data_IF_819627335209
#
_entry.id   IF_819627335209
#
_cell.length_a   1.000
_cell.length_b   1.000
_cell.length_c   1.000
_cell.angle_alpha   90.00
_cell.angle_beta   90.00
_cell.angle_gamma   90.00
#
_symmetry.space_group_name_H-M   'P 1'
#
loop_
_entity.id
_entity.type
_entity.pdbx_description
1 polymer ?
#
# COMPACT_ATOMS: atom_id res chain seq x y z
N UNK A 1 49.57 -9.50 14.15
CA UNK A 1 48.94 -8.29 13.80
C UNK A 1 47.34 -8.30 14.21
N UNK A 2 47.20 -7.47 15.00
CA UNK A 2 45.80 -7.15 15.35
C UNK A 2 44.85 -6.19 13.91
N UNK A 3 44.11 -5.63 14.52
CA UNK A 3 43.38 -4.61 13.99
C UNK A 3 42.62 -4.57 12.46
N UNK A 4 41.40 -4.96 12.55
CA UNK A 4 40.82 -4.24 12.57
C UNK A 4 39.23 -4.95 12.51
N UNK A 5 38.18 -4.99 14.01
CA UNK A 5 36.84 -5.24 13.91
C UNK A 5 36.34 -3.86 13.72
N UNK A 6 35.79 -3.84 12.59
CA UNK A 6 35.06 -2.58 12.03
C UNK A 6 33.81 -2.43 13.77
N UNK A 7 33.79 -2.12 14.30
CA UNK A 7 32.90 -1.58 15.58
C UNK A 7 31.95 -0.96 14.50
N UNK A 8 30.76 -1.36 14.04
CA UNK A 8 29.59 -0.81 14.20
C UNK A 8 29.38 -0.71 15.82
N UNK A 9 29.47 0.76 15.62
CA UNK A 9 28.39 1.30 17.22
C UNK A 9 27.25 0.89 16.42
N UNK A 10 26.51 0.21 17.27
CA UNK A 10 24.82 0.07 17.21
C UNK A 10 24.23 0.85 18.41
N UNK A 11 24.52 2.51 17.98
CA UNK A 11 23.48 3.30 18.76
C UNK A 11 22.65 3.01 17.65
N UNK A 12 21.55 1.82 17.10
CA UNK A 12 20.43 2.27 16.97
C UNK A 12 19.18 3.06 17.64
N UNK A 13 19.40 4.14 17.02
CA UNK A 13 18.04 5.22 17.65
C UNK A 13 16.90 4.68 16.92
N UNK A 14 16.19 4.00 17.77
CA UNK A 14 15.01 3.40 17.81
C UNK A 14 13.89 4.40 17.18
N UNK A 15 12.98 3.58 16.38
CA UNK A 15 11.65 4.96 16.25
C UNK A 15 10.91 5.35 17.55
N UNK A 16 10.65 6.29 17.56
CA UNK A 16 10.11 7.17 17.94
C UNK A 16 8.74 6.10 18.79
N UNK A 17 8.43 6.20 20.01
CA UNK A 17 7.16 5.68 20.68
C UNK A 17 6.40 6.75 21.14
N UNK A 18 4.86 6.14 21.17
CA UNK A 18 3.94 6.65 22.00
C UNK A 18 4.18 5.83 23.10
N UNK A 19 3.34 6.97 24.38
CA UNK A 19 3.00 6.13 25.56
C UNK A 19 1.70 6.42 26.14
N UNK A 20 1.42 7.21 25.63
CA UNK A 20 -0.24 8.00 25.61
C UNK A 20 -1.15 7.57 23.97
N UNK A 21 -1.49 6.50 23.88
CA UNK A 21 -2.83 6.48 22.32
C UNK A 21 -3.23 7.68 21.81
N UNK A 22 -3.21 8.81 22.80
CA UNK A 22 -3.78 9.78 22.78
C UNK A 22 -2.71 10.60 21.75
N UNK A 23 -1.35 10.69 22.18
CA UNK A 23 -0.31 11.44 21.69
C UNK A 23 -0.07 10.64 19.80
N UNK A 24 -1.03 9.30 19.47
CA UNK A 24 -0.54 9.37 17.87
C UNK A 24 -0.69 10.16 17.35
N UNK A 25 -1.85 11.03 17.46
CA UNK A 25 -1.59 12.37 16.22
C UNK A 25 -0.31 12.96 16.36
N UNK A 26 -0.09 14.00 17.66
CA UNK A 26 0.69 14.47 17.76
C UNK A 26 1.77 14.09 17.86
N UNK A 27 2.23 13.10 17.48
CA UNK A 27 3.65 12.50 17.65
C UNK A 27 3.87 12.38 16.41
N UNK A 28 2.69 12.01 15.01
CA UNK A 28 2.78 12.04 13.58
C UNK A 28 3.24 13.24 13.20
N UNK A 29 2.18 14.67 13.83
CA UNK A 29 2.21 16.27 13.40
C UNK A 29 3.88 16.44 13.51
N UNK A 30 4.62 16.06 14.71
CA UNK A 30 6.10 16.55 15.00
C UNK A 30 6.85 15.79 14.04
N UNK A 31 7.00 14.97 13.31
CA UNK A 31 7.52 13.67 12.37
C UNK A 31 7.49 14.51 10.76
N UNK A 32 6.33 14.98 10.96
CA UNK A 32 5.78 15.56 9.71
C UNK A 32 6.92 16.90 9.39
N UNK A 33 6.46 18.23 10.56
CA UNK A 33 7.13 19.03 11.28
C UNK A 33 8.74 18.86 10.89
N UNK A 34 9.22 18.07 11.29
CA UNK A 34 10.82 17.85 11.47
C UNK A 34 11.34 17.36 9.67
N UNK A 35 10.00 16.61 8.94
CA UNK A 35 10.47 16.20 7.68
C UNK A 35 10.42 17.82 6.86
N UNK A 36 9.80 18.42 6.92
CA UNK A 36 9.30 19.40 6.04
C UNK A 36 10.36 20.60 6.83
N UNK A 37 11.20 20.44 7.98
CA UNK A 37 12.49 21.29 8.35
C UNK A 37 13.33 20.80 7.34
N UNK A 38 13.92 19.70 7.21
CA UNK A 38 14.69 19.06 6.57
C UNK A 38 14.84 19.73 4.94
N UNK A 39 13.27 19.08 4.48
CA UNK A 39 13.68 19.46 3.27
C UNK A 39 13.76 20.87 2.67
N UNK A 40 13.35 21.90 3.88
CA UNK A 40 13.46 23.59 3.79
C UNK A 40 15.18 23.81 3.62
N UNK A 41 15.74 22.85 4.88
CA UNK A 41 17.24 22.80 5.05
C UNK A 41 18.10 22.62 3.94
N UNK A 42 17.44 21.19 3.31
CA UNK A 42 18.02 20.71 2.48
C UNK A 42 18.23 21.79 0.74
N UNK A 43 16.90 22.10 0.61
CA UNK A 43 17.03 23.70 -0.07
C UNK A 43 18.09 24.85 0.10
N UNK A 44 18.30 24.91 1.12
CA UNK A 44 18.68 26.34 1.10
C UNK A 44 20.29 25.99 1.76
N UNK A 45 20.85 24.55 1.66
CA UNK A 45 21.95 24.11 1.50
C UNK A 45 22.66 23.97 3.74
N UNK A 46 21.73 23.49 4.17
CA UNK A 46 21.92 24.22 5.39
C UNK A 46 21.73 23.09 6.08
N UNK A 47 21.36 21.39 5.59
CA UNK A 47 20.94 19.77 6.28
C UNK A 47 21.66 19.55 7.34
N UNK A 48 22.81 19.91 7.57
CA UNK A 48 24.04 19.09 8.27
C UNK A 48 23.56 19.79 9.71
N UNK A 49 23.47 20.95 9.52
CA UNK A 49 22.88 21.98 11.23
C UNK A 49 21.47 21.61 11.13
N UNK A 50 20.55 21.57 10.33
CA UNK A 50 19.55 20.32 11.15
C UNK A 50 19.09 18.88 11.47
N UNK A 51 20.12 18.19 11.04
CA UNK A 51 20.43 16.91 11.31
C UNK A 51 21.13 16.80 12.38
N UNK A 52 22.19 17.72 13.22
CA UNK A 52 22.73 17.95 13.88
C UNK A 52 21.89 18.20 15.06
N UNK A 53 20.68 18.55 15.04
CA UNK A 53 19.46 18.72 16.21
C UNK A 53 19.39 17.11 16.65
N UNK A 54 19.69 16.97 18.40
CA UNK A 54 19.20 15.99 18.62
C UNK A 54 17.72 15.03 18.55
N UNK A 55 16.84 16.25 18.25
CA UNK A 55 15.54 16.30 18.47
C UNK A 55 15.08 15.28 17.17
N UNK A 56 15.65 16.47 15.74
CA UNK A 56 15.49 15.91 14.95
C UNK A 56 15.61 14.31 14.31
N UNK A 57 16.64 13.82 14.88
CA UNK A 57 17.25 12.49 14.95
C UNK A 57 16.72 11.64 15.40
N UNK A 58 16.18 12.22 16.89
CA UNK A 58 15.25 10.86 17.82
C UNK A 58 13.80 10.54 17.02
N UNK A 59 13.37 12.33 16.30
CA UNK A 59 12.12 11.77 15.65
C UNK A 59 11.98 11.06 14.48
N UNK A 60 13.04 11.27 13.73
CA UNK A 60 12.82 10.85 12.61
C UNK A 60 13.86 8.94 12.82
N UNK A 61 14.14 8.89 13.92
CA UNK A 61 15.13 7.30 13.81
C UNK A 61 16.50 7.36 13.10
N UNK A 62 16.81 6.25 13.29
CA UNK A 62 18.29 6.10 12.61
C UNK A 62 17.98 5.93 10.75
N UNK A 63 16.72 5.24 10.27
CA UNK A 63 16.40 4.96 9.20
C UNK A 63 16.51 5.81 7.94
N UNK A 64 15.02 7.02 8.53
CA UNK A 64 14.96 8.07 8.14
C UNK A 64 16.44 9.21 8.00
N UNK A 65 16.64 9.77 9.26
CA UNK A 65 17.87 10.57 9.88
C UNK A 65 18.95 9.98 8.24
N UNK A 66 19.92 8.93 8.51
CA UNK A 66 20.28 8.27 7.80
C UNK A 66 20.38 8.34 6.02
N UNK A 67 18.95 8.46 5.69
CA UNK A 67 18.20 8.75 4.43
C UNK A 67 18.52 10.27 3.91
N UNK A 68 18.65 11.05 5.30
CA UNK A 68 18.94 12.43 4.86
C UNK A 68 20.53 13.00 4.74
N UNK A 69 20.88 12.24 5.56
CA UNK A 69 22.74 12.54 5.72
C UNK A 69 23.26 11.90 4.50
N UNK A 70 22.37 11.13 3.35
CA UNK A 70 23.08 10.49 2.30
C UNK A 70 22.39 12.33 1.32
N UNK A 71 21.91 13.26 1.28
CA UNK A 71 21.66 13.94 0.32
C UNK A 71 22.51 15.26 -0.07
N UNK A 72 23.79 14.35 -0.78
CA UNK A 72 25.01 15.14 -0.86
C UNK A 72 24.44 16.30 -2.35
N UNK A 73 23.58 16.32 -2.90
CA UNK A 73 23.45 16.80 -4.06
C UNK A 73 22.73 18.67 -3.84
N UNK A 74 23.12 19.10 -4.60
CA UNK A 74 22.26 20.88 -4.53
C UNK A 74 21.51 20.75 -5.48
N UNK A 75 20.38 20.70 -5.16
CA UNK A 75 19.36 20.61 -5.75
C UNK A 75 19.35 21.77 -7.09
N UNK A 76 18.66 21.28 -8.19
CA UNK A 76 18.32 22.27 -9.15
C UNK A 76 17.01 22.62 -8.71
N UNK A 77 16.49 23.85 -9.33
CA UNK A 77 15.13 24.11 -9.20
C UNK A 77 13.95 23.52 -9.12
N UNK A 78 14.33 22.53 -10.68
CA UNK A 78 13.23 21.80 -10.76
C UNK A 78 13.07 20.67 -10.03
N UNK A 79 14.42 19.84 -9.51
CA UNK A 79 14.34 19.19 -8.78
C UNK A 79 14.11 19.07 -7.17
N UNK A 80 14.50 20.61 -7.43
CA UNK A 80 13.65 21.13 -5.89
C UNK A 80 12.04 21.14 -5.66
N UNK A 81 11.51 21.23 -7.20
CA UNK A 81 9.84 21.07 -7.37
C UNK A 81 9.18 19.79 -7.13
N UNK A 82 9.70 18.80 -8.00
CA UNK A 82 9.84 17.97 -8.16
C UNK A 82 9.63 17.15 -6.64
N UNK A 83 11.06 17.25 -6.39
CA UNK A 83 10.79 16.14 -4.80
C UNK A 83 9.91 16.71 -3.72
N UNK A 84 9.68 18.17 -3.89
CA UNK A 84 8.77 18.86 -2.74
C UNK A 84 7.34 18.30 -3.25
N UNK A 85 6.75 18.23 -3.70
CA UNK A 85 5.43 17.72 -4.80
C UNK A 85 5.45 16.11 -3.44
N UNK A 86 6.83 15.33 -4.12
CA UNK A 86 6.11 13.92 -3.91
C UNK A 86 6.69 13.88 -2.20
N UNK A 87 7.51 14.47 -1.85
CA UNK A 87 7.35 14.70 -0.18
C UNK A 87 6.36 14.66 0.43
N UNK A 88 5.11 15.80 -0.05
CA UNK A 88 4.75 16.28 0.48
C UNK A 88 3.09 15.52 0.01
N UNK A 89 3.06 14.48 -1.15
CA UNK A 89 2.14 13.79 -1.05
C UNK A 89 2.38 12.17 -0.26
N UNK A 90 3.72 12.27 0.08
CA UNK A 90 4.01 11.15 0.99
C UNK A 90 3.94 11.16 2.40
N UNK A 91 3.63 12.73 3.12
CA UNK A 91 3.76 13.51 4.19
C UNK A 91 2.02 12.97 4.50
N UNK A 92 0.93 13.71 3.13
CA UNK A 92 -0.39 13.65 3.84
C UNK A 92 -1.08 12.25 3.28
N UNK A 93 -0.47 10.94 2.90
CA UNK A 93 -0.45 9.87 3.26
C UNK A 93 -0.30 9.06 4.59
N UNK A 94 0.80 9.62 5.13
CA UNK A 94 1.50 9.35 6.19
C UNK A 94 0.62 9.76 7.07
N UNK A 95 0.22 10.96 7.26
CA UNK A 95 -0.98 11.60 7.98
C UNK A 95 -2.10 10.83 7.76
N UNK A 96 -2.48 10.65 7.00
CA UNK A 96 -4.06 9.41 6.40
C UNK A 96 -4.32 8.46 8.16
N UNK A 97 -3.04 7.78 8.55
CA UNK A 97 -2.99 6.95 9.81
C UNK A 97 -3.76 7.52 10.70
N UNK A 98 -3.48 8.57 10.78
CA UNK A 98 -3.74 9.52 12.33
C UNK A 98 -4.36 10.50 12.60
N UNK A 99 -5.14 10.75 11.44
CA UNK A 99 -6.28 11.54 11.36
C UNK A 99 -7.18 11.09 12.95
N UNK A 100 -7.46 11.87 13.07
CA UNK A 100 -9.39 11.38 14.30
C UNK A 100 -9.83 10.74 13.75
N UNK A 101 -10.57 9.40 14.23
CA UNK A 101 -11.79 8.82 13.22
C UNK A 101 -12.64 9.67 13.45
N UNK A 102 -13.68 9.09 12.45
CA UNK A 102 -15.16 9.56 12.15
C UNK A 102 -16.38 8.26 12.49
N UNK A 103 -14.95 7.12 13.20
CA UNK A 103 -16.42 5.89 14.27
C UNK A 103 -14.88 5.69 14.99
N UNK A 104 -15.65 5.44 16.17
CA UNK A 104 -14.78 4.58 16.83
C UNK A 104 -15.16 3.19 17.75
N UNK A 105 -14.66 2.26 17.79
CA UNK A 105 -15.70 1.13 18.25
C UNK A 105 -14.40 0.52 19.59
N UNK A 106 -15.34 0.47 20.54
CA UNK A 106 -14.76 0.10 21.96
C UNK A 106 -14.40 -1.93 21.75
N UNK A 107 -13.66 -2.20 21.78
CA UNK A 107 -12.58 -3.64 21.76
C UNK A 107 -12.29 -4.47 22.92
N UNK A 108 -12.29 -5.27 23.54
CA UNK A 108 -12.17 -6.61 24.21
C UNK A 108 -10.92 -7.18 23.32
N UNK A 109 -9.43 -7.14 23.77
CA UNK A 109 -8.56 -7.97 23.10
C UNK A 109 -8.39 -9.36 23.66
N UNK A 110 -8.62 -10.30 22.42
CA UNK A 110 -8.51 -11.60 22.36
C UNK A 110 -7.29 -12.18 21.92
N UNK A 111 -6.70 -12.73 23.16
CA UNK A 111 -4.99 -12.90 23.22
C UNK A 111 -5.19 -14.61 22.14
N UNK A 112 -6.07 -15.56 22.46
CA UNK A 112 -5.83 -16.36 21.37
C UNK A 112 -6.34 -16.44 20.28
N UNK A 113 -6.23 -15.44 19.58
CA UNK A 113 -6.53 -14.78 17.88
C UNK A 113 -5.42 -13.48 17.47
N UNK A 114 -4.63 -12.95 18.40
CA UNK A 114 -4.38 -12.09 18.22
C UNK A 114 -4.95 -10.45 17.58
N UNK A 115 -6.30 -10.48 18.24
CA UNK A 115 -7.61 -10.21 17.27
C UNK A 115 -8.58 -9.29 18.52
N UNK A 116 -8.75 -8.41 18.25
CA UNK A 116 -9.73 -7.26 18.56
C UNK A 116 -11.37 -7.93 18.85
N UNK A 117 -12.14 -7.87 19.61
CA UNK A 117 -13.62 -8.27 19.85
C UNK A 117 -14.44 -7.02 20.38
N UNK A 118 -15.16 -6.59 19.14
CA UNK A 118 -15.81 -5.46 18.68
C UNK A 118 -17.37 -5.88 18.57
N UNK A 119 -17.97 -5.29 19.31
CA UNK A 119 -19.77 -5.05 18.76
C UNK A 119 -19.92 -4.39 18.08
N UNK A 120 -20.59 -4.56 17.46
CA UNK A 120 -21.47 -3.19 15.98
C UNK A 120 -22.74 -4.06 16.14
N UNK A 121 -23.81 -3.40 16.13
CA UNK A 121 -25.70 -3.77 15.97
C UNK A 121 -25.77 -4.42 17.06
N UNK A 122 -25.52 -5.20 17.98
CA UNK A 122 -25.69 -6.50 18.35
C UNK A 122 -24.86 -7.69 18.34
N UNK A 123 -23.91 -7.75 17.15
CA UNK A 123 -23.00 -8.71 16.70
C UNK A 123 -21.73 -8.44 17.36
N UNK A 124 -20.98 -9.20 17.53
CA UNK A 124 -19.45 -9.72 17.42
C UNK A 124 -19.04 -9.66 16.72
N UNK A 125 -17.99 -8.99 16.37
CA UNK A 125 -17.06 -8.83 15.76
C UNK A 125 -15.31 -8.91 15.55
N UNK A 126 -14.73 -10.07 15.08
CA UNK A 126 -13.30 -9.94 15.21
C UNK A 126 -12.28 -8.85 13.95
N UNK A 127 -11.97 -8.54 14.79
CA UNK A 127 -10.86 -7.47 14.18
C UNK A 127 -9.19 -8.03 14.29
N UNK A 128 -8.51 -8.70 13.65
CA UNK A 128 -7.47 -8.64 13.45
C UNK A 128 -6.22 -7.19 13.48
N UNK A 129 -5.07 -7.42 14.10
CA UNK A 129 -4.27 -6.12 14.61
C UNK A 129 -4.00 -5.83 13.30
N UNK A 130 -3.85 -6.21 12.26
CA UNK A 130 -3.56 -5.57 10.88
C UNK A 130 -5.04 -4.80 10.55
N UNK A 131 -6.40 -5.50 10.78
CA UNK A 131 -7.40 -5.02 9.56
C UNK A 131 -7.45 -3.87 10.80
N UNK A 132 -7.11 -4.04 12.14
CA UNK A 132 -7.61 -2.53 12.90
C UNK A 132 -6.78 -1.40 12.63
N UNK A 133 -5.20 -2.03 12.44
CA UNK A 133 -4.57 -0.85 11.49
C UNK A 133 -4.84 0.10 10.09
N UNK A 134 -4.95 -0.94 9.20
CA UNK A 134 -5.89 -0.64 7.91
C UNK A 134 -6.70 0.58 8.01
N UNK A 135 -7.85 -0.36 8.93
CA UNK A 135 -9.29 0.55 8.93
C UNK A 135 -8.97 1.85 9.55
N UNK A 136 -7.75 2.21 10.07
CA UNK A 136 -7.53 3.25 10.56
C UNK A 136 -7.50 4.92 9.03
N UNK A 137 -6.61 3.54 7.83
CA UNK A 137 -6.64 4.56 6.48
C UNK A 137 -8.54 5.50 6.19
N UNK A 138 -9.35 4.33 6.56
CA UNK A 138 -10.68 4.61 6.65
C UNK A 138 -11.29 5.91 7.72
N UNK A 139 -10.31 6.24 8.46
CA UNK A 139 -10.82 7.06 9.67
C UNK A 139 -12.29 5.93 10.53
N UNK A 140 -11.63 4.21 10.71
CA UNK A 140 -12.05 4.06 11.51
C UNK A 140 -11.01 3.78 12.92
N UNK A 141 -11.53 3.94 13.56
CA UNK A 141 -10.76 3.71 15.28
C UNK A 141 -11.46 2.37 15.81
N UNK A 142 -10.44 1.24 16.30
CA UNK A 142 -10.57 0.34 17.55
C UNK A 142 -9.96 1.34 18.63
N UNK A 143 -10.83 1.13 19.88
CA UNK A 143 -10.49 1.69 21.02
C UNK A 143 -10.43 0.38 21.85
N UNK A 144 -8.87 -0.40 22.32
CA UNK A 144 -8.93 -1.00 23.00
C UNK A 144 -9.12 -1.28 24.65
N UNK A 145 -9.91 -1.39 25.29
CA UNK A 145 -10.18 -1.55 26.84
C UNK A 145 -9.09 -1.08 28.01
N UNK A 146 -8.19 -1.90 27.35
CA UNK A 146 -6.69 -2.29 27.85
C UNK A 146 -6.09 -1.04 27.45
N UNK A 147 -5.07 -0.07 28.41
CA UNK A 147 -4.27 0.63 28.10
C UNK A 147 -3.13 0.27 27.74
N UNK A 148 -2.52 -0.92 27.84
CA UNK A 148 -1.30 -1.11 27.25
C UNK A 148 -1.86 -2.10 25.70
N UNK A 149 -2.81 -2.74 25.56
CA UNK A 149 -3.59 -2.38 24.46
C UNK A 149 -3.42 -1.54 23.26
N UNK A 150 -4.22 -0.52 23.84
CA UNK A 150 -4.01 0.63 23.19
C UNK A 150 -3.02 1.39 23.07
N UNK A 151 -1.95 1.21 23.76
CA UNK A 151 -0.71 1.72 23.35
C UNK A 151 0.09 0.87 22.59
N UNK A 152 0.01 -0.46 22.59
CA UNK A 152 0.38 -1.19 21.13
C UNK A 152 -0.26 -1.29 20.24
N UNK A 153 -1.58 -0.82 19.57
CA UNK A 153 -2.09 -0.93 18.64
C UNK A 153 -1.39 0.83 18.39
N UNK A 154 -1.26 1.84 18.84
CA UNK A 154 -1.10 3.17 18.37
C UNK A 154 0.22 3.16 17.71
N UNK A 155 1.19 2.23 18.39
CA UNK A 155 2.66 2.00 18.15
C UNK A 155 2.64 1.22 16.57
N UNK A 156 2.04 0.06 17.08
CA UNK A 156 1.94 -0.58 15.52
C UNK A 156 1.24 0.17 14.04
N UNK A 157 0.56 1.09 14.61
CA UNK A 157 0.36 2.03 13.36
C UNK A 157 1.37 2.84 13.32
N UNK A 158 2.00 3.49 14.26
CA UNK A 158 3.18 4.27 13.74
C UNK A 158 4.00 3.66 13.59
N UNK A 159 4.82 2.84 13.98
CA UNK A 159 5.86 1.77 13.29
C UNK A 159 5.56 1.24 11.34
N UNK A 160 4.30 0.70 11.22
CA UNK A 160 4.14 0.66 9.83
C UNK A 160 4.14 1.49 9.12
N UNK A 161 3.22 2.90 9.70
CA UNK A 161 3.37 3.82 8.39
C UNK A 161 4.76 4.59 8.73
N UNK A 162 5.45 4.69 9.42
CA UNK A 162 7.39 5.06 9.26
C UNK A 162 7.74 4.15 8.37
N UNK A 163 8.18 2.72 8.58
CA UNK A 163 8.51 2.26 7.70
C UNK A 163 7.92 2.76 6.20
N UNK A 164 6.90 2.47 5.70
CA UNK A 164 6.61 2.89 4.45
C UNK A 164 6.86 3.99 4.37
N UNK A 165 7.15 5.18 5.29
CA UNK A 165 7.25 6.41 4.58
C UNK A 165 8.95 6.51 4.63
N UNK A 166 9.71 5.93 5.17
CA UNK A 166 11.12 6.10 4.84
C UNK A 166 11.27 5.11 4.04
N UNK A 167 10.70 3.99 3.18
CA UNK A 167 11.21 3.08 1.90
C UNK A 167 10.58 4.02 0.76
N UNK A 168 9.68 5.19 0.86
CA UNK A 168 8.81 6.13 -0.13
C UNK A 168 9.83 6.91 -0.21
N UNK A 169 10.56 8.01 0.61
CA UNK A 169 11.29 8.73 1.04
C UNK A 169 12.79 7.87 -0.02
N UNK A 170 12.97 7.30 0.63
CA UNK A 170 14.17 6.17 -0.24
C UNK A 170 14.01 6.48 -1.66
N UNK A 171 12.94 6.01 -2.27
CA UNK A 171 12.58 5.63 -3.89
C UNK A 171 12.71 7.08 -3.71
N UNK A 172 11.91 8.46 -3.72
CA UNK A 172 12.00 9.66 -4.06
C UNK A 172 13.26 10.21 -3.74
N UNK A 173 14.53 9.51 -3.09
CA UNK A 173 15.61 10.00 -3.21
C UNK A 173 16.72 9.63 -4.44
N UNK A 174 16.03 8.29 -5.01
CA UNK A 174 16.36 6.83 -6.29
C UNK A 174 15.98 7.99 -7.54
N UNK A 175 14.78 8.62 -7.19
CA UNK A 175 14.35 9.35 -8.31
C UNK A 175 14.62 10.40 -8.62
N UNK A 176 15.08 11.18 -7.82
CA UNK A 176 15.49 12.55 -7.76
C UNK A 176 17.62 12.27 -8.43
N UNK A 177 17.99 10.84 -8.12
CA UNK A 177 19.42 10.89 -8.80
C UNK A 177 19.23 10.19 -10.52
N UNK A 178 18.19 9.72 -10.45
CA UNK A 178 17.61 9.71 -12.19
C UNK A 178 16.86 10.59 -12.90
N UNK A 179 16.50 11.35 -12.35
CA UNK A 179 16.16 12.45 -12.75
C UNK A 179 16.81 13.09 -13.52
N UNK A 180 18.31 13.96 -12.16
CA UNK A 180 19.45 14.40 -13.04
C UNK A 180 20.47 13.99 -13.51
N UNK A 181 20.42 12.30 -13.95
CA UNK A 181 21.30 11.61 -14.75
C UNK A 181 20.45 11.83 -16.37
N UNK A 182 19.33 11.79 -16.49
CA UNK A 182 18.54 11.90 -17.33
C UNK A 182 18.08 10.66 -18.10
N UNK A 183 17.93 10.23 -17.12
CA UNK A 183 17.03 8.61 -17.27
C UNK A 183 15.72 8.37 -17.01
N UNK A 184 15.01 9.41 -16.52
CA UNK A 184 13.30 10.02 -15.89
C UNK A 184 13.21 11.62 -15.93
N UNK A 185 13.58 11.44 -17.45
CA UNK A 185 13.61 13.13 -18.03
C UNK A 185 12.36 13.68 -18.07
N UNK A 186 11.41 12.98 -17.80
CA UNK A 186 9.70 13.24 -18.21
C UNK A 186 9.37 12.86 -16.06
N UNK A 187 10.46 13.24 -15.28
CA UNK A 187 9.23 12.51 -14.02
C UNK A 187 8.28 13.89 -13.80
N UNK A 188 8.43 15.09 -13.99
CA UNK A 188 7.75 16.23 -13.23
C UNK A 188 6.31 15.86 -14.51
N UNK A 189 6.07 14.88 -15.35
CA UNK A 189 4.74 14.98 -15.72
C UNK A 189 4.31 13.52 -15.00
N UNK A 190 4.69 13.06 -13.78
CA UNK A 190 4.54 11.95 -13.39
C UNK A 190 3.25 12.73 -12.02
N UNK A 191 2.46 12.51 -12.27
CA UNK A 191 1.24 12.92 -11.08
C UNK A 191 0.80 11.81 -9.98
N UNK A 192 1.34 11.90 -9.05
CA UNK A 192 0.73 11.09 -7.68
C UNK A 192 0.03 11.50 -7.38
N UNK A 193 -1.01 11.20 -6.56
CA UNK A 193 -2.54 11.93 -6.11
C UNK A 193 -3.29 10.66 -5.27
N UNK A 194 -2.32 11.09 -4.27
CA UNK A 194 -2.62 9.90 -2.51
C UNK A 194 -4.16 9.90 -2.42
N UNK A 195 -4.64 10.55 -2.66
CA UNK A 195 -6.53 11.28 -2.43
C UNK A 195 -7.25 10.87 -4.05
N UNK A 196 -6.58 10.07 -4.45
CA UNK A 196 -7.53 9.81 -6.06
C UNK A 196 -8.05 8.47 -5.48
N UNK A 197 -9.14 8.17 -6.17
CA UNK A 197 -9.98 7.03 -6.33
C UNK A 197 -9.64 6.24 -6.74
N UNK A 198 -8.44 6.01 -7.42
CA UNK A 198 -7.69 5.01 -7.99
C UNK A 198 -6.66 4.13 -6.20
N UNK A 199 -5.84 5.04 -5.73
CA UNK A 199 -5.55 4.82 -4.45
C UNK A 199 -6.56 4.17 -3.40
N UNK A 200 -7.62 4.65 -3.18
CA UNK A 200 -8.81 4.20 -2.71
C UNK A 200 -9.77 2.91 -3.08
N UNK A 201 -9.61 2.60 -4.06
CA UNK A 201 -9.77 1.43 -4.86
C UNK A 201 -8.96 0.38 -4.70
N UNK A 202 -7.21 0.41 -4.17
CA UNK A 202 -6.24 -0.07 -4.16
C UNK A 202 -6.22 -0.27 -2.81
N UNK A 203 -6.69 0.29 -1.57
CA UNK A 203 -6.74 -0.11 -0.48
C UNK A 203 -7.89 -1.20 -0.23
N UNK A 204 -8.84 -0.99 -0.85
CA UNK A 204 -10.28 -1.69 -0.81
C UNK A 204 -9.87 -2.89 -1.37
N UNK A 205 -9.43 -3.23 -2.40
CA UNK A 205 -8.96 -4.47 -2.93
C UNK A 205 -7.86 -4.92 -2.09
N UNK A 206 -6.96 -4.46 -1.52
CA UNK A 206 -5.97 -5.21 -0.36
C UNK A 206 -6.85 -5.19 1.18
N UNK A 207 -7.99 -5.07 1.54
CA UNK A 207 -8.45 -4.95 2.57
C UNK A 207 -8.97 -6.19 2.37
N UNK A 208 -10.07 -6.82 0.80
CA UNK A 208 -10.76 -7.48 0.51
C UNK A 208 -9.78 -8.56 0.28
N UNK A 209 -8.71 -8.86 -0.25
CA UNK A 209 -7.77 -9.77 -0.58
C UNK A 209 -7.15 -10.19 1.36
N UNK A 210 -6.91 -9.40 2.05
CA UNK A 210 -7.03 -9.40 3.35
C UNK A 210 -7.91 -9.85 4.36
N UNK A 211 -9.00 -10.45 3.89
CA UNK A 211 -10.14 -10.53 5.02
C UNK A 211 -9.94 -11.74 5.28
N UNK A 212 -9.51 -12.93 5.69
CA UNK A 212 -9.31 -13.94 6.70
C UNK A 212 -7.97 -14.54 6.65
N UNK A 213 -6.85 -13.93 5.78
CA UNK A 213 -5.54 -13.81 6.36
C UNK A 213 -5.11 -12.63 5.44
N UNK A 214 -3.77 -12.54 6.09
CA UNK A 214 -2.65 -10.96 5.80
C UNK A 214 -1.64 -11.79 4.81
N UNK A 215 -2.22 -11.86 3.45
CA UNK A 215 -1.29 -11.77 2.28
C UNK A 215 -0.89 -10.87 1.41
N UNK A 216 -1.77 -9.38 1.31
CA UNK A 216 -1.63 -8.54 0.52
C UNK A 216 -1.31 -7.41 1.09
N UNK A 217 -0.28 -7.24 0.34
CA UNK A 217 0.20 -4.97 0.85
C UNK A 217 0.08 -4.38 -0.40
N UNK A 218 -0.02 -3.19 -0.04
CA UNK A 218 0.75 -2.16 -1.09
C UNK A 218 2.05 -1.98 -1.28
N UNK A 219 2.19 -2.16 -2.48
CA UNK A 219 3.73 -1.78 -3.18
C UNK A 219 4.29 -0.67 -2.54
N UNK A 220 5.41 -0.79 -2.67
CA UNK A 220 6.41 0.30 -2.19
C UNK A 220 6.22 1.16 -3.46
N UNK A 221 6.72 2.77 -3.17
CA UNK A 221 6.44 4.06 -4.49
C UNK A 221 7.25 3.40 -5.67
N UNK A 222 8.48 3.34 -5.64
CA UNK A 222 9.29 2.84 -6.59
C UNK A 222 8.36 1.06 -7.36
N UNK A 223 8.17 0.38 -6.27
CA UNK A 223 7.24 -0.91 -6.84
C UNK A 223 6.08 -0.16 -8.22
N UNK A 224 5.25 0.67 -7.42
CA UNK A 224 4.50 1.65 -8.36
C UNK A 224 4.97 2.10 -9.60
N UNK A 225 5.87 2.98 -9.93
CA UNK A 225 6.08 3.65 -10.39
C UNK A 225 7.20 2.99 -11.56
N UNK A 226 7.95 1.83 -10.99
CA UNK A 226 8.69 1.78 -11.93
C UNK A 226 8.32 -0.16 -12.13
N UNK A 227 7.80 -0.75 -11.54
CA UNK A 227 7.29 -2.03 -11.61
C UNK A 227 5.79 -2.35 -11.88
N UNK A 228 5.07 -1.15 -12.20
CA UNK A 228 3.38 -1.30 -12.54
C UNK A 228 2.90 -1.85 -10.85
N UNK A 229 3.23 -2.02 -10.14
CA UNK A 229 2.67 -2.94 -9.11
C UNK A 229 2.16 -2.42 -8.10
N UNK A 230 0.56 -2.51 -8.08
CA UNK A 230 0.30 -1.73 -6.81
C UNK A 230 0.02 -2.18 -6.04
N UNK A 231 -0.51 -3.52 -5.72
CA UNK A 231 0.01 -4.32 -4.60
C UNK A 231 0.62 -5.94 -4.94
N UNK A 232 1.59 -6.36 -3.71
CA UNK A 232 2.21 -7.69 -3.31
C UNK A 232 1.04 -8.32 -3.09
N UNK A 233 0.82 -9.50 -3.16
CA UNK A 233 0.43 -10.87 -2.61
C UNK A 233 1.11 -12.28 -2.37
N UNK A 234 1.23 -12.67 -1.28
CA UNK A 234 2.15 -13.95 -1.07
C UNK A 234 1.29 -14.50 -0.18
N UNK A 235 0.67 -15.63 -1.15
CA UNK A 235 -0.21 -16.73 -0.68
C UNK A 235 0.56 -18.09 -0.29
N UNK A 236 0.47 -18.71 0.66
CA UNK A 236 1.05 -19.85 1.19
C UNK A 236 1.17 -20.91 -0.30
N UNK A 237 2.51 -21.08 -0.64
CA UNK A 237 2.83 -22.09 -1.78
C UNK A 237 3.05 -21.43 -3.27
N UNK A 238 2.67 -20.10 -2.92
CA UNK A 238 3.15 -19.42 -3.90
C UNK A 238 5.25 -18.92 -4.07
N UNK A 239 5.18 -19.53 -5.27
CA UNK A 239 6.80 -19.50 -5.72
C UNK A 239 7.95 -18.46 -5.79
N UNK A 240 7.56 -17.50 -4.83
CA UNK A 240 7.82 -15.70 -5.09
C UNK A 240 8.73 -15.38 -4.08
N UNK A 241 9.68 -15.03 -3.66
CA UNK A 241 10.15 -14.94 -2.51
C UNK A 241 9.44 -13.44 -1.96
N UNK A 242 9.30 -13.06 -2.79
CA UNK A 242 8.74 -11.45 -2.89
C UNK A 242 6.92 -11.01 -3.18
N UNK A 243 6.34 -12.70 -3.43
CA UNK A 243 4.95 -12.72 -4.00
C UNK A 243 4.78 -12.19 -5.45
N UNK A 244 3.75 -12.38 -5.53
CA UNK A 244 3.18 -11.81 -7.01
C UNK A 244 3.05 -10.65 -6.78
N UNK A 245 2.97 -9.93 -8.08
CA UNK A 245 2.74 -8.44 -8.51
C UNK A 245 1.04 -7.89 -9.07
N UNK A 246 0.53 -7.27 -8.08
CA UNK A 246 -0.49 -7.28 -8.52
C UNK A 246 -0.91 -5.76 -9.23
N UNK A 247 -1.69 -5.37 -10.45
CA UNK A 247 -1.89 -3.95 -10.53
C UNK A 247 -3.55 -3.91 -10.88
N UNK A 248 -3.82 -3.09 -9.95
CA UNK A 248 -5.26 -2.55 -9.66
C UNK A 248 -6.00 -1.50 -10.17
N UNK A 249 -6.90 -1.89 -11.26
CA UNK A 249 -7.27 -0.16 -11.83
C UNK A 249 -8.95 -0.57 -12.13
N UNK A 250 -10.02 0.57 -11.27
CA UNK A 250 -10.67 0.95 -11.59
C UNK A 250 -11.66 1.40 -13.14
N UNK A 251 -11.61 0.22 -13.64
CA UNK A 251 -12.22 0.71 -15.02
C UNK A 251 -12.87 -0.98 -15.57
N UNK A 252 -14.36 0.03 -15.37
CA UNK A 252 -15.34 -0.43 -15.99
C UNK A 252 -15.71 -0.64 -17.68
N UNK A 253 -15.01 0.11 -18.44
CA UNK A 253 -14.43 0.05 -19.82
C UNK A 253 -13.85 -1.03 -20.25
N UNK A 254 -14.44 -1.68 -21.16
CA UNK A 254 -13.42 -2.70 -22.31
C UNK A 254 -12.48 -1.89 -23.29
N UNK A 255 -12.97 -1.03 -23.47
CA UNK A 255 -11.85 -0.06 -24.74
C UNK A 255 -10.97 0.70 -23.87
N UNK A 256 -11.23 1.37 -22.88
CA UNK A 256 -10.00 2.15 -21.98
C UNK A 256 -9.49 0.86 -21.30
N UNK A 257 -9.82 -0.10 -21.15
CA UNK A 257 -8.73 -1.30 -20.06
C UNK A 257 -7.56 -1.81 -21.29
N UNK A 258 -8.16 -1.92 -22.44
CA UNK A 258 -7.31 -2.37 -23.60
C UNK A 258 -6.68 -1.26 -23.98
N UNK A 259 -6.74 -0.38 -24.34
CA UNK A 259 -5.81 1.29 -24.21
C UNK A 259 -4.64 1.33 -23.03
N UNK A 260 -4.95 1.00 -21.93
CA UNK A 260 -4.08 1.59 -21.04
C UNK A 260 -2.99 -0.15 -20.72
N UNK A 261 -3.96 -1.15 -21.06
CA UNK A 261 -2.70 -2.75 -21.07
C UNK A 261 -2.09 -2.55 -22.18
N UNK A 262 -2.45 -2.31 -23.03
CA UNK A 262 -1.66 -2.49 -24.57
C UNK A 262 -0.15 -2.45 -24.77
N UNK A 263 -0.14 -0.94 -24.29
CA UNK A 263 1.37 -0.78 -24.26
C UNK A 263 2.50 -1.30 -22.78
N UNK A 264 1.75 -2.15 -21.90
CA UNK A 264 2.73 -2.86 -21.03
C UNK A 264 3.53 -4.23 -21.82
N UNK A 265 4.71 -4.31 -21.25
CA UNK A 265 5.55 -5.08 -21.53
C UNK A 265 5.16 -6.84 -20.65
N UNK A 266 5.43 -7.81 -21.11
CA UNK A 266 5.51 -9.16 -20.31
C UNK A 266 4.02 -8.59 -19.24
N UNK A 267 2.73 -8.60 -19.95
CA UNK A 267 1.46 -8.57 -18.67
C UNK A 267 1.58 -9.81 -18.42
N UNK A 268 1.94 -11.17 -18.83
CA UNK A 268 1.47 -12.30 -18.69
C UNK A 268 2.06 -12.35 -17.13
N UNK A 269 3.16 -11.79 -16.99
CA UNK A 269 3.51 -11.63 -15.44
C UNK A 269 3.42 -11.29 -14.38
N UNK A 270 1.97 -10.13 -14.68
CA UNK A 270 1.15 -9.46 -13.77
C UNK A 270 0.35 -9.82 -13.63
N UNK A 271 -0.73 -9.75 -11.82
CA UNK A 271 -2.60 -10.22 -12.03
C UNK A 271 -2.70 -8.72 -12.51
N UNK A 272 -3.28 -8.61 -13.65
CA UNK A 272 -4.27 -7.76 -13.90
C UNK A 272 -5.93 -7.50 -13.09
N UNK A 273 -6.22 -6.68 -12.15
CA UNK A 273 -7.49 -6.90 -11.56
C UNK A 273 -7.92 -5.66 -12.11
N UNK A 274 -9.37 -5.87 -13.18
CA UNK A 274 -9.86 -4.94 -13.22
C UNK A 274 -11.42 -5.09 -12.73
N UNK A 275 -12.50 -4.81 -12.74
CA UNK A 275 -13.92 -4.71 -12.92
C UNK A 275 -13.85 -6.00 -14.17
N UNK A 276 -13.67 -5.37 -15.96
CA UNK A 276 -13.57 -6.18 -16.78
C UNK A 276 -12.95 -7.65 -16.53
N UNK A 277 -12.02 -7.20 -16.18
CA UNK A 277 -11.18 -8.77 -15.73
C UNK A 277 -11.87 -9.56 -15.03
N UNK A 278 -12.32 -9.44 -13.93
CA UNK A 278 -13.52 -9.97 -12.97
C UNK A 278 -14.55 -10.71 -13.46
N UNK A 279 -15.50 -9.77 -14.78
CA UNK A 279 -16.40 -10.05 -15.65
C UNK A 279 -16.45 -11.34 -16.38
N UNK A 280 -15.44 -10.87 -17.10
CA UNK A 280 -14.58 -11.92 -17.64
C UNK A 280 -14.48 -13.27 -17.12
N UNK A 281 -13.47 -13.32 -15.95
CA UNK A 281 -13.53 -14.28 -15.05
C UNK A 281 -15.04 -15.07 -14.67
N UNK A 282 -16.14 -14.63 -14.30
CA UNK A 282 -17.26 -15.04 -13.99
C UNK A 282 -17.67 -15.95 -15.62
N UNK A 283 -17.51 -15.33 -16.46
CA UNK A 283 -18.11 -16.18 -17.85
C UNK A 283 -17.39 -17.42 -17.68
N UNK A 284 -16.13 -17.40 -17.95
CA UNK A 284 -14.88 -18.31 -17.88
C UNK A 284 -15.36 -19.70 -16.75
N UNK A 285 -15.42 -18.92 -15.70
CA UNK A 285 -15.61 -20.21 -14.73
C UNK A 285 -17.42 -20.57 -14.60
N UNK A 286 -18.31 -20.04 -15.37
CA UNK A 286 -19.52 -20.66 -15.86
C UNK A 286 -19.24 -21.30 -17.29
N UNK A 287 -18.93 -21.25 -18.20
CA UNK A 287 -18.34 -22.36 -19.25
C UNK A 287 -17.76 -23.18 -18.59
N UNK A 288 -16.48 -22.93 -16.99
CA UNK A 288 -15.60 -24.79 -17.31
C UNK A 288 -17.01 -24.98 -16.16
N UNK A 289 -17.78 -24.79 -15.82
CA UNK A 289 -18.71 -25.46 -14.70
C UNK A 289 -18.33 -25.09 -13.17
N UNK A 290 -17.05 -24.47 -13.25
CA UNK A 290 -16.86 -23.89 -11.91
C UNK A 290 -17.17 -23.25 -11.20
N UNK A 291 -17.65 -23.43 -9.93
CA UNK A 291 -18.53 -22.98 -8.82
C UNK A 291 -17.66 -22.61 -7.74
N UNK A 292 -16.57 -22.10 -7.61
CA UNK A 292 -15.22 -21.38 -6.58
C UNK A 292 -15.98 -20.22 -5.79
N UNK A 293 -16.75 -19.70 -5.99
CA UNK A 293 -17.23 -18.68 -5.10
C UNK A 293 -18.60 -18.42 -4.23
N UNK A 294 -19.46 -19.87 -5.04
CA UNK A 294 -20.97 -19.70 -4.39
C UNK A 294 -21.67 -19.00 -5.83
N UNK A 295 -21.60 -19.57 -6.63
CA UNK A 295 -21.95 -19.08 -8.08
C UNK A 295 -23.54 -18.91 -8.00
N UNK A 296 -24.58 -19.28 -7.17
CA UNK A 296 -26.12 -18.95 -7.54
C UNK A 296 -25.56 -17.42 -6.47
N UNK A 297 -24.72 -17.18 -5.79
CA UNK A 297 -25.32 -16.10 -5.16
C UNK A 297 -24.99 -14.55 -5.34
N UNK A 298 -24.03 -14.85 -6.60
CA UNK A 298 -23.35 -13.61 -6.96
C UNK A 298 -24.26 -13.06 -8.25
N UNK A 299 -25.17 -13.45 -8.61
CA UNK A 299 -26.23 -12.45 -9.54
C UNK A 299 -27.07 -11.83 -8.32
N UNK A 300 -27.25 -12.22 -7.01
CA UNK A 300 -28.08 -12.06 -6.46
C UNK A 300 -27.63 -10.39 -5.92
N UNK A 301 -26.50 -10.02 -6.24
CA UNK A 301 -25.47 -8.74 -5.81
C UNK A 301 -26.44 -8.13 -6.76
N UNK A 302 -26.77 -8.64 -7.96
CA UNK A 302 -26.76 -7.41 -8.93
C UNK A 302 -28.14 -7.29 -9.84
N UNK A 303 -29.15 -6.76 -9.13
CA UNK A 303 -30.80 -6.78 -9.63
C UNK A 303 -30.91 -6.32 -10.32
N UNK A 304 -30.24 -5.59 -11.91
CA UNK A 304 -30.47 -5.49 -13.21
C UNK A 304 -30.34 -6.31 -13.88
N UNK A 305 -29.77 -7.52 -13.17
CA UNK A 305 -28.89 -8.90 -13.97
C UNK A 305 -28.38 -8.13 -15.94
N UNK A 306 -27.46 -7.98 -15.38
CA UNK A 306 -26.12 -7.87 -16.12
C UNK A 306 -26.41 -8.67 -17.81
N UNK A 307 -26.82 -8.30 -18.81
CA UNK A 307 -26.91 -9.12 -19.95
C UNK A 307 -25.59 -9.51 -20.35
N UNK A 308 -24.54 -8.73 -20.15
CA UNK A 308 -23.28 -9.37 -20.98
C UNK A 308 -22.11 -8.75 -20.07
N UNK A 309 -20.75 -9.09 -20.72
CA UNK A 309 -19.55 -8.90 -19.89
C UNK A 309 -19.38 -7.36 -19.79
N UNK A 310 -19.76 -6.57 -20.64
CA UNK A 310 -19.55 -4.91 -20.25
C UNK A 310 -20.38 -4.35 -19.23
N UNK A 311 -21.87 -4.75 -19.17
CA UNK A 311 -22.96 -4.74 -18.14
C UNK A 311 -22.16 -4.90 -17.05
N UNK A 312 -21.80 -6.20 -16.75
CA UNK A 312 -21.23 -6.76 -15.58
C UNK A 312 -20.02 -5.88 -15.11
N UNK A 313 -19.15 -5.36 -15.29
CA UNK A 313 -18.03 -4.79 -15.31
C UNK A 313 -18.33 -3.60 -14.64
N UNK A 314 -19.49 -2.71 -15.33
CA UNK A 314 -20.03 -1.60 -14.74
C UNK A 314 -20.40 -1.59 -13.55
N UNK A 315 -21.45 -2.54 -13.77
CA UNK A 315 -21.98 -3.33 -12.26
C UNK A 315 -21.03 -3.23 -11.12
N UNK A 316 -19.93 -4.28 -11.43
CA UNK A 316 -18.77 -4.51 -10.26
C UNK A 316 -18.64 -3.32 -10.19
N UNK A 317 -18.10 -1.96 -11.50
CA UNK A 317 -17.36 -0.81 -11.06
C UNK A 317 -17.89 0.04 -10.01
N UNK A 318 -19.80 -0.36 -9.99
CA UNK A 318 -20.27 0.79 -9.51
C UNK A 318 -20.67 -0.13 -7.61
N UNK A 319 -20.57 -1.17 -7.83
CA UNK A 319 -20.42 -1.66 -6.08
C UNK A 319 -19.35 -1.39 -5.53
N UNK A 320 -17.98 -0.87 -6.26
CA UNK A 320 -16.63 -0.84 -5.16
C UNK A 320 -16.53 0.71 -5.29
N UNK A 321 -17.30 1.63 -6.42
CA UNK A 321 -17.58 3.07 -6.04
C UNK A 321 -18.14 3.23 -4.97
N UNK A 322 -19.48 2.46 -4.87
CA UNK A 322 -20.30 2.62 -3.16
C UNK A 322 -19.73 2.61 -1.95
N UNK A 323 -18.95 1.30 -2.28
CA UNK A 323 -18.06 1.35 -0.98
C UNK A 323 -17.47 2.12 -0.72
N UNK A 324 -16.24 2.42 -1.56
CA UNK A 324 -15.40 3.75 -1.52
C UNK A 324 -16.28 4.91 -1.10
N UNK A 325 -17.24 5.18 -1.66
CA UNK A 325 -17.79 6.84 -1.29
C UNK A 325 -18.59 6.57 0.15
N UNK A 326 -18.95 5.41 1.04
CA UNK A 326 -19.65 4.80 1.86
C UNK A 326 -19.12 5.95 3.13
N UNK A 327 -20.05 6.86 3.69
CA UNK A 327 -19.07 7.01 5.19
C UNK A 327 -19.34 6.18 5.97
N UNK A 328 -18.56 5.21 6.66
CA UNK A 328 -18.57 4.19 7.27
C UNK A 328 -18.68 3.71 9.07
N UNK A 329 -19.66 2.66 9.31
CA UNK A 329 -20.28 3.09 10.68
C UNK A 329 -19.97 1.28 10.86
N UNK A 330 -18.90 0.59 10.05
CA UNK A 330 -18.34 -0.84 10.55
C UNK A 330 -17.18 -0.74 11.00
N UNK A 331 -16.50 -1.71 12.03
CA UNK A 331 -15.51 -1.85 12.25
C UNK A 331 -13.96 -2.48 11.30
N UNK A 332 -14.53 -3.23 10.31
CA UNK A 332 -13.55 -3.76 9.19
C UNK A 332 -13.39 -2.87 7.97
N UNK A 333 -13.64 -1.50 8.16
CA UNK A 333 -14.22 -0.62 6.94
C UNK A 333 -15.09 -0.99 5.70
N UNK A 334 -14.80 -0.01 4.25
CA UNK A 334 -15.88 -0.04 2.95
C UNK A 334 -15.69 -1.81 2.70
N UNK A 335 -14.72 -2.06 2.54
CA UNK A 335 -14.64 -3.91 2.49
C UNK A 335 -16.44 -4.41 2.81
N UNK A 336 -17.12 -4.63 3.72
CA UNK A 336 -17.98 -4.62 4.25
C UNK A 336 -19.06 -4.34 3.52
N UNK A 337 -19.18 -3.40 2.85
CA UNK A 337 -20.26 -2.71 2.17
C UNK A 337 -20.46 -3.91 0.49
N UNK A 338 -19.01 -3.70 -0.03
CA UNK A 338 -19.01 -5.05 -1.30
C UNK A 338 -19.45 -6.43 -0.70
N UNK A 339 -20.76 -6.56 -1.51
CA UNK A 339 -21.37 -8.48 -0.93
C UNK A 339 -19.84 -9.74 -0.81
N UNK A 340 -20.35 -10.07 0.08
CA UNK A 340 -19.23 -11.48 0.27
C UNK A 340 -19.37 -12.17 -1.06
N UNK A 341 -20.32 -12.44 -1.74
CA UNK A 341 -20.08 -13.20 -3.42
C UNK A 341 -19.12 -12.22 -4.01
N UNK A 342 -18.71 -11.09 -4.06
CA UNK A 342 -17.76 -10.17 -4.93
C UNK A 342 -16.58 -10.22 -4.38
N UNK A 343 -16.55 -10.25 -3.05
CA UNK A 343 -15.44 -10.22 -2.20
C UNK A 343 -14.53 -11.79 -2.43
N UNK A 344 -15.08 -12.93 -2.10
CA UNK A 344 -14.86 -13.96 -3.06
C UNK A 344 -14.51 -14.12 -3.88
N UNK A 345 -15.23 -13.70 -4.84
CA UNK A 345 -14.94 -13.42 -6.70
C UNK A 345 -12.93 -12.54 -6.38
N UNK A 346 -13.15 -11.82 -5.78
CA UNK A 346 -11.69 -11.05 -5.81
C UNK A 346 -10.41 -11.30 -5.57
N UNK A 347 -10.81 -12.05 -4.18
CA UNK A 347 -9.90 -13.48 -3.61
C UNK A 347 -9.23 -14.51 -4.71
N UNK A 348 -10.77 -15.60 -5.12
CA UNK A 348 -10.47 -16.12 -6.31
C UNK A 348 -9.80 -16.17 -7.12
N UNK A 349 -10.10 -14.78 -7.93
CA UNK A 349 -9.45 -14.76 -8.75
C UNK A 349 -7.56 -13.73 -8.98
N UNK A 350 -7.26 -13.52 -7.63
CA UNK A 350 -6.21 -12.91 -7.68
C UNK A 350 -5.80 -13.95 -7.20
N UNK A 351 -6.22 -15.26 -6.27
CA UNK A 351 -5.49 -16.17 -6.26
C UNK A 351 -4.50 -17.24 -7.05
N UNK A 352 -6.12 -17.63 -7.87
CA UNK A 352 -5.70 -18.11 -9.51
C UNK A 352 -4.82 -17.63 -10.49
N UNK A 353 -4.89 -16.13 -10.51
CA UNK A 353 -3.82 -15.49 -11.65
C UNK A 353 -2.33 -15.34 -10.88
N UNK A 354 -2.27 -14.73 -9.67
CA UNK A 354 -1.34 -15.31 -8.94
C UNK A 354 -0.23 -16.28 -9.25
N UNK A 355 -0.57 -17.38 -9.18
CA UNK A 355 -0.31 -18.85 -9.72
C UNK A 355 0.42 -18.64 -10.61
N UNK A 356 -0.91 -18.84 -11.50
CA UNK A 356 -0.33 -18.59 -13.02
C UNK A 356 0.56 -17.72 -13.97
N UNK A 357 0.67 -16.26 -12.75
CA UNK A 357 1.55 -15.73 -13.28
C UNK A 357 2.88 -15.73 -12.80
N UNK A 358 3.07 -16.60 -11.82
CA UNK A 358 4.10 -17.20 -11.28
C UNK A 358 5.03 -18.18 -12.15
N UNK A 359 3.67 -18.59 -12.74
CA UNK A 359 4.29 -20.25 -13.89
C UNK A 359 5.15 -19.53 -15.13
N UNK A 360 4.05 -18.91 -15.56
CA UNK A 360 4.57 -17.86 -16.51
C UNK A 360 6.24 -17.02 -15.98
N UNK A 361 5.87 -16.22 -15.38
CA UNK A 361 7.35 -15.79 -15.20
C UNK A 361 8.52 -16.63 -14.62
N UNK A 362 8.40 -17.97 -14.21
CA UNK A 362 9.41 -18.82 -14.44
C UNK A 362 9.94 -19.65 -15.44
N UNK A 363 8.56 -20.15 -16.52
CA UNK A 363 8.65 -20.23 -17.93
C UNK A 363 9.57 -18.77 -18.60
N UNK A 364 9.75 -17.96 -18.48
CA UNK A 364 10.18 -16.75 -19.25
C UNK A 364 10.92 -16.08 -18.48
N UNK A 365 11.89 -16.67 -17.61
CA UNK A 365 13.33 -16.77 -16.75
C UNK A 365 13.96 -17.74 -17.23
N UNK A 366 13.40 -19.16 -17.74
CA UNK A 366 14.28 -20.15 -18.27
C UNK A 366 14.43 -19.82 -19.64
N UNK A 367 13.78 -19.20 -20.36
CA UNK A 367 13.48 -18.47 -21.77
C UNK A 367 14.50 -17.38 -21.95
N UNK A 368 14.58 -16.92 -20.91
CA UNK A 368 15.65 -15.65 -20.90
C UNK A 368 15.78 -14.88 -19.69
N UNK A 369 17.07 -15.24 -19.45
CA UNK A 369 17.46 -15.32 -18.26
C UNK A 369 17.89 -13.26 -18.37
N UNK A 370 17.01 -12.74 -17.48
CA UNK A 370 17.01 -11.26 -17.00
C UNK A 370 16.21 -10.32 -17.92
N UNK A 371 15.11 -11.05 -18.47
CA UNK A 371 13.56 -10.69 -19.05
C UNK A 371 12.54 -10.14 -17.78
N UNK A 372 12.74 -10.29 -16.82
CA UNK A 372 11.84 -9.77 -15.62
C UNK A 372 12.83 -8.38 -15.16
N UNK A 373 12.32 -6.91 -15.35
CA UNK A 373 12.85 -5.84 -14.95
C UNK A 373 12.63 -5.93 -13.77
N UNK A 374 13.94 -5.34 -12.98
CA UNK A 374 14.07 -4.90 -11.56
C UNK A 374 14.89 -3.51 -11.58
N UNK A 375 13.54 -2.89 -11.10
CA UNK A 375 13.73 -1.27 -11.12
C UNK A 375 15.30 -1.11 -10.07
N UNK A 376 15.75 -2.19 -9.12
CA UNK A 376 16.62 -1.65 -8.15
C UNK A 376 18.14 -1.99 -9.16
N UNK A 377 17.87 -2.58 -10.06
CA UNK A 377 19.23 -3.02 -10.75
C UNK A 377 19.06 -1.96 -12.75
N UNK A 378 18.33 -1.36 -12.63
CA UNK A 378 18.53 -0.04 -13.64
C UNK A 378 18.76 1.24 -12.92
N UNK A 379 19.20 1.68 -11.78
CA UNK A 379 20.22 2.87 -11.16
C UNK A 379 21.75 2.45 -11.02
N UNK A 380 22.44 2.99 -11.55
CA UNK A 380 23.78 3.02 -11.24
C UNK A 380 23.61 2.76 -9.86
N UNK A 381 24.50 1.56 -9.19
CA UNK A 381 25.07 1.49 -7.99
C UNK A 381 26.26 2.82 -7.56
N UNK A 382 25.19 3.58 -6.72
CA UNK A 382 26.40 4.87 -6.36
C UNK A 382 27.59 3.72 -5.65
N UNK A 383 28.98 4.38 -6.40
CA UNK A 383 30.41 4.41 -5.94
C UNK A 383 30.94 4.76 -4.66
#
# INVERSE_FOLDING_TARGET
MSDSQMQMSTDEIPWPSVHDPKELGAMGDRIVLAIEELEECWRRQCLERALGCTDNRMLLGSQLAGLYDRLTVQPSEQLSRFRKEWIQNTLDEFRSAWVEPTASFRAVWSDSTHAYRVANNGTEISVRNDQARQARIWRVGIEPDDFRQAVHLANSVLHASLYRLAADIRCIGRMCVAYESGYLPNADQIHWNVHSRGIAFERLIADILNEEEFCATRASLGEDLFEWTDLRVKYPGLPRKYGARVQVKLIGDECLESQQTAHRRNQEIYVILTPVRLAQYIEQCLEAGAQTWGGDDIWACFPGQPADTSELAHALSKVFERAIESNESHPLGPMLKVPSPVRRLVQGFVRTAAFSAAERMRALVNERPGAIPRWRSRFPKRR
#
